data_IF_780258669592
#
_entry.id   IF_780258669592
#
_cell.length_a   1.000
_cell.length_b   1.000
_cell.length_c   1.000
_cell.angle_alpha   90.00
_cell.angle_beta   90.00
_cell.angle_gamma   90.00
#
_symmetry.space_group_name_H-M   'P 1'
#
loop_
_entity.id
_entity.type
_entity.pdbx_description
1 polymer ?
#
# COMPACT_ATOMS: atom_id res chain seq x y z
N UNK A 1 20.93 -45.07 -27.34
CA UNK A 1 22.24 -44.07 -26.94
C UNK A 1 21.17 -42.78 -26.54
N UNK A 2 20.48 -42.88 -25.45
CA UNK A 2 19.27 -41.56 -25.65
C UNK A 2 18.84 -41.00 -24.32
N UNK A 3 18.58 -41.81 -23.38
CA UNK A 3 18.15 -41.75 -22.44
C UNK A 3 19.32 -40.59 -21.01
N UNK A 4 20.74 -40.68 -21.71
CA UNK A 4 21.63 -40.21 -20.54
C UNK A 4 21.77 -38.69 -21.28
N UNK A 5 21.66 -38.06 -22.41
CA UNK A 5 21.67 -36.96 -22.57
C UNK A 5 20.23 -35.89 -22.09
N UNK A 6 19.30 -36.95 -21.40
CA UNK A 6 18.05 -35.91 -21.28
C UNK A 6 18.10 -35.94 -19.75
N UNK A 7 18.91 -36.76 -18.93
CA UNK A 7 19.01 -35.82 -17.76
C UNK A 7 19.62 -34.58 -17.26
N UNK A 8 21.10 -34.49 -18.35
CA UNK A 8 21.61 -33.24 -18.37
C UNK A 8 21.06 -32.07 -18.80
N UNK A 9 20.10 -32.13 -19.34
CA UNK A 9 19.53 -31.12 -20.33
C UNK A 9 18.55 -30.63 -19.03
N UNK A 10 17.95 -31.32 -18.43
CA UNK A 10 16.98 -31.27 -17.30
C UNK A 10 17.53 -30.53 -16.12
N UNK A 11 19.28 -30.80 -15.90
CA UNK A 11 19.48 -30.05 -14.65
C UNK A 11 19.94 -28.73 -15.06
N UNK A 12 20.20 -28.77 -16.45
CA UNK A 12 20.79 -27.44 -16.78
C UNK A 12 19.53 -26.28 -17.22
N UNK A 13 18.27 -26.73 -17.09
CA UNK A 13 16.85 -25.83 -17.24
C UNK A 13 16.74 -25.80 -15.91
N UNK A 14 16.81 -26.54 -15.09
CA UNK A 14 16.84 -25.98 -13.45
C UNK A 14 17.76 -24.95 -12.86
N UNK A 15 18.82 -25.17 -13.40
CA UNK A 15 19.73 -23.95 -13.17
C UNK A 15 19.76 -22.62 -13.29
N UNK A 16 19.20 -22.76 -14.86
CA UNK A 16 18.59 -21.05 -15.42
C UNK A 16 17.13 -20.49 -14.43
N UNK A 17 16.62 -21.16 -13.90
CA UNK A 17 15.63 -21.04 -13.41
C UNK A 17 15.69 -20.27 -11.88
N UNK A 18 16.99 -20.45 -11.23
CA UNK A 18 17.37 -20.06 -10.15
C UNK A 18 17.72 -18.57 -10.42
N UNK A 19 17.97 -18.34 -11.37
CA UNK A 19 18.58 -16.91 -11.61
C UNK A 19 17.78 -15.48 -11.92
N UNK A 20 16.33 -16.18 -12.71
CA UNK A 20 15.59 -15.00 -13.05
C UNK A 20 14.67 -14.65 -11.57
N UNK A 21 14.82 -15.65 -10.53
CA UNK A 21 13.64 -15.07 -9.53
C UNK A 21 14.08 -13.67 -8.52
N UNK A 22 15.68 -13.83 -8.39
CA UNK A 22 16.26 -12.67 -7.95
C UNK A 22 15.78 -11.68 -8.47
N UNK A 23 16.16 -11.08 -9.62
CA UNK A 23 15.98 -9.74 -10.57
C UNK A 23 14.31 -9.00 -10.26
N UNK A 24 13.25 -10.21 -10.76
CA UNK A 24 12.55 -9.80 -10.54
C UNK A 24 11.67 -9.12 -9.05
N UNK A 25 11.47 -9.95 -7.72
CA UNK A 25 11.64 -9.80 -6.68
C UNK A 25 12.34 -8.46 -6.06
N UNK A 26 13.89 -8.34 -6.62
CA UNK A 26 14.43 -7.17 -6.34
C UNK A 26 13.67 -5.47 -7.27
N UNK A 27 13.32 -5.50 -8.36
CA UNK A 27 12.73 -4.89 -8.67
C UNK A 27 10.77 -4.68 -8.42
N UNK A 28 10.48 -5.49 -7.70
CA UNK A 28 9.13 -5.01 -7.06
C UNK A 28 9.30 -4.70 -6.22
N UNK A 29 10.01 -5.07 -5.35
CA UNK A 29 10.52 -4.64 -3.75
C UNK A 29 11.06 -2.81 -3.86
N UNK A 30 12.01 -2.69 -5.02
CA UNK A 30 12.29 -1.25 -5.10
C UNK A 30 10.92 -0.30 -5.78
N UNK A 31 10.59 -1.02 -6.63
CA UNK A 31 8.94 -0.45 -6.77
C UNK A 31 8.22 -0.44 -6.17
N UNK A 32 8.15 -0.85 -5.38
CA UNK A 32 6.50 -0.90 -3.98
C UNK A 32 7.63 0.23 -2.88
N UNK A 33 8.93 0.20 -2.54
CA UNK A 33 9.47 1.00 -1.93
C UNK A 33 9.30 2.73 -2.46
N UNK A 34 9.45 2.67 -3.47
CA UNK A 34 9.68 4.01 -4.11
C UNK A 34 8.24 4.85 -4.23
N UNK A 35 7.14 3.85 -4.44
CA UNK A 35 5.65 4.06 -4.19
C UNK A 35 5.14 4.76 -3.04
N UNK A 36 5.85 3.91 -1.64
CA UNK A 36 5.61 3.95 -0.16
C UNK A 36 5.94 5.69 -0.32
N UNK A 37 7.51 5.48 -0.22
CA UNK A 37 8.10 6.85 0.16
C UNK A 37 7.28 8.02 -0.94
N UNK A 38 6.82 8.30 -1.79
CA UNK A 38 5.91 9.04 -2.61
C UNK A 38 4.84 9.27 -2.05
N UNK A 39 4.06 8.36 -1.99
CA UNK A 39 2.74 8.25 -1.02
C UNK A 39 2.79 9.03 0.78
N UNK A 40 3.93 9.18 1.55
CA UNK A 40 4.40 9.35 2.48
C UNK A 40 4.45 10.72 2.84
N UNK A 41 5.29 11.14 1.52
CA UNK A 41 5.51 12.70 1.35
C UNK A 41 4.50 13.59 0.78
N UNK A 42 3.75 12.87 0.16
CA UNK A 42 2.61 13.57 -0.61
C UNK A 42 1.78 14.74 0.14
N UNK A 43 1.39 15.83 -0.67
CA UNK A 43 0.72 16.65 -0.04
C UNK A 43 -0.88 16.68 -1.06
N UNK A 44 -1.92 16.89 -0.24
CA UNK A 44 -3.14 17.09 -1.51
C UNK A 44 -3.64 18.66 -1.79
N UNK A 45 -4.10 18.28 -2.57
CA UNK A 45 -4.24 20.43 -3.26
C UNK A 45 -6.03 20.46 -2.91
N UNK A 46 -6.50 18.78 -2.86
CA UNK A 46 -8.00 18.88 -2.53
C UNK A 46 -9.03 19.66 -1.51
N UNK A 47 -10.23 19.90 -1.09
CA UNK A 47 -10.48 20.33 -0.51
C UNK A 47 -10.58 19.23 0.96
N UNK A 48 -10.39 19.44 1.47
CA UNK A 48 -10.75 18.69 2.79
C UNK A 48 -12.00 18.16 3.08
N UNK A 49 -13.04 18.45 2.95
CA UNK A 49 -14.35 17.79 2.73
C UNK A 49 -14.09 16.71 1.69
N UNK A 50 -13.37 17.08 0.65
CA UNK A 50 -13.42 16.10 -0.55
C UNK A 50 -12.62 14.73 -0.23
N UNK A 51 -11.49 15.25 0.82
CA UNK A 51 -10.58 14.05 0.95
C UNK A 51 -11.26 13.48 2.11
N UNK A 52 -12.00 13.52 3.43
CA UNK A 52 -12.85 13.25 4.00
C UNK A 52 -13.44 12.11 3.57
N UNK A 53 -14.70 12.96 2.55
CA UNK A 53 -15.68 11.64 2.26
C UNK A 53 -15.15 10.45 1.59
N UNK A 54 -14.23 10.78 0.49
CA UNK A 54 -13.21 10.14 -0.01
C UNK A 54 -12.60 8.90 0.89
N UNK A 55 -11.98 8.86 1.91
CA UNK A 55 -11.60 8.23 2.75
C UNK A 55 -12.84 7.40 3.67
N UNK A 56 -13.76 8.06 3.73
CA UNK A 56 -14.73 7.07 4.30
C UNK A 56 -15.27 5.90 3.31
N UNK A 57 -15.55 6.47 2.39
CA UNK A 57 -15.64 5.66 1.15
C UNK A 57 -14.74 4.69 0.62
N UNK A 58 -13.72 4.69 0.89
CA UNK A 58 -12.63 3.43 0.89
C UNK A 58 -12.69 2.88 2.10
N UNK A 59 -12.82 2.87 3.33
CA UNK A 59 -12.83 2.21 4.44
C UNK A 59 -14.35 1.32 4.60
N UNK A 60 -15.43 2.05 3.83
CA UNK A 60 -16.64 1.61 3.47
C UNK A 60 -16.59 0.13 2.64
N UNK A 61 -15.67 0.48 1.41
CA UNK A 61 -15.82 0.00 0.83
C UNK A 61 -14.75 -1.54 1.12
N UNK A 62 -13.74 -1.26 2.28
CA UNK A 62 -13.09 -2.17 2.62
C UNK A 62 -13.91 -2.74 4.27
N UNK A 63 -15.02 -2.88 4.11
CA UNK A 63 -15.88 -3.39 5.14
C UNK A 63 -15.43 -2.42 6.40
N UNK A 64 -15.40 -1.53 6.73
CA UNK A 64 -15.22 -0.93 7.72
C UNK A 64 -16.24 0.38 8.66
N UNK A 65 -16.89 0.39 9.17
CA UNK A 65 -18.00 1.13 9.85
C UNK A 65 -17.23 2.91 10.28
N UNK A 66 -17.80 3.59 10.09
CA UNK A 66 -16.87 4.97 10.55
C UNK A 66 -17.98 5.33 11.53
N UNK A 67 -17.62 5.27 12.99
CA UNK A 67 -18.32 5.61 14.40
C UNK A 67 -18.08 6.78 15.36
N UNK A 68 -16.97 7.50 14.79
CA UNK A 68 -16.44 8.84 14.81
C UNK A 68 -16.08 9.70 13.88
N UNK A 69 -16.10 11.06 13.56
CA UNK A 69 -15.39 11.58 12.17
C UNK A 69 -15.20 13.34 13.50
N UNK A 70 -14.76 14.05 13.05
CA UNK A 70 -14.54 15.18 13.46
C UNK A 70 -13.99 16.01 12.52
N UNK A 71 -13.68 17.09 12.34
CA UNK A 71 -13.13 18.06 10.77
C UNK A 71 -11.63 17.58 9.92
N UNK A 72 -11.36 16.91 10.96
CA UNK A 72 -10.15 16.26 10.64
C UNK A 72 -9.71 15.20 11.01
N UNK A 73 -10.46 14.24 11.49
CA UNK A 73 -10.02 12.92 11.65
C UNK A 73 -11.23 11.62 11.49
N UNK A 74 -11.31 10.73 11.08
CA UNK A 74 -11.98 9.55 10.73
C UNK A 74 -11.49 8.39 12.07
N UNK A 75 -12.82 7.29 12.53
CA UNK A 75 -12.28 6.69 13.41
C UNK A 75 -13.42 5.49 12.75
N UNK A 76 -12.89 4.78 12.57
CA UNK A 76 -13.93 3.08 12.30
C UNK A 76 -14.02 2.34 13.96
N UNK A 77 -15.33 1.95 13.90
CA UNK A 77 -15.74 0.84 14.32
C UNK A 77 -14.11 -0.48 14.46
N UNK A 78 -14.38 -1.16 15.72
CA UNK A 78 -13.37 -2.01 15.76
C UNK A 78 -14.34 -3.34 14.89
N UNK A 79 -13.37 -3.76 14.04
CA UNK A 79 -13.69 -4.88 12.99
C UNK A 79 -13.19 -6.70 13.48
N UNK A 80 -13.58 -7.43 14.01
CA UNK A 80 -12.80 -8.69 13.83
C UNK A 80 -13.36 -9.99 12.93
N UNK A 81 -11.65 -9.65 12.45
CA UNK A 81 -11.29 -10.86 11.54
C UNK A 81 -10.68 -12.18 12.20
N UNK A 82 -10.70 -13.54 11.97
CA UNK A 82 -10.54 -14.49 12.22
C UNK A 82 -8.65 -14.08 12.87
N UNK A 83 -8.22 -13.72 12.94
CA UNK A 83 -6.90 -13.45 13.70
C UNK A 83 -6.85 -12.18 14.86
N UNK A 84 -7.74 -11.76 14.59
CA UNK A 84 -8.02 -10.44 16.07
C UNK A 84 -8.51 -9.36 15.53
N UNK A 85 -8.53 -8.18 16.32
CA UNK A 85 -9.39 -7.05 15.97
C UNK A 85 -9.02 -5.95 15.60
N UNK A 86 -9.44 -5.08 14.30
CA UNK A 86 -9.12 -3.99 13.82
C UNK A 86 -9.72 -2.83 13.31
N UNK A 87 -8.98 -1.47 13.81
CA UNK A 87 -9.95 -0.37 13.26
C UNK A 87 -8.69 0.87 12.22
N UNK A 88 -9.33 1.34 11.81
CA UNK A 88 -8.56 2.31 10.99
C UNK A 88 -8.84 3.72 11.87
N UNK A 89 -7.60 4.58 12.05
CA UNK A 89 -7.32 5.83 12.08
C UNK A 89 -6.96 6.52 11.25
N UNK A 90 -8.10 7.87 10.34
CA UNK A 90 -8.04 8.47 9.38
C UNK A 90 -7.21 9.66 9.74
N UNK A 91 -6.46 10.97 10.13
CA UNK A 91 -5.59 12.33 9.97
C UNK A 91 -5.47 13.00 9.37
N UNK A 92 -6.01 14.14 9.31
CA UNK A 92 -5.76 15.30 8.48
C UNK A 92 -5.11 16.27 9.05
N UNK A 93 -4.04 16.50 8.01
CA UNK A 93 -2.79 17.85 8.81
C UNK A 93 -2.97 19.00 7.48
N UNK A 94 -3.49 19.63 8.01
CA UNK A 94 -3.04 21.07 7.08
C UNK A 94 -1.67 21.88 6.74
N UNK A 95 -0.86 21.40 5.72
CA UNK A 95 0.97 22.29 5.65
C UNK A 95 0.69 22.56 4.73
N UNK A 96 0.51 24.12 4.59
CA UNK A 96 0.66 25.18 3.62
C UNK A 96 -0.32 25.36 2.78
N UNK A 97 -1.39 25.26 2.96
CA UNK A 97 -2.94 25.07 2.36
C UNK A 97 -2.71 23.70 1.09
N UNK A 98 -1.87 23.02 1.89
CA UNK A 98 -2.37 21.84 1.24
C UNK A 98 -2.45 20.70 2.27
N UNK A 99 -2.83 19.38 2.24
CA UNK A 99 -3.24 18.46 3.22
C UNK A 99 -2.57 16.95 3.30
N UNK A 100 -1.63 16.81 4.33
CA UNK A 100 -1.93 15.73 4.19
C UNK A 100 -2.38 14.34 4.83
N UNK A 101 -2.69 13.71 4.63
CA UNK A 101 -3.45 12.35 5.25
C UNK A 101 -2.98 11.27 5.05
N UNK A 102 -2.65 10.71 6.86
CA UNK A 102 -2.23 9.60 6.96
C UNK A 102 -3.50 8.45 7.63
N UNK A 103 -3.11 6.94 7.15
CA UNK A 103 -4.54 6.60 7.31
C UNK A 103 -3.60 5.11 7.95
N UNK A 104 -3.90 4.96 9.50
CA UNK A 104 -3.60 4.33 10.30
C UNK A 104 -4.10 3.47 10.44
N UNK A 105 -4.22 1.82 10.36
CA UNK A 105 -4.26 0.35 11.26
C UNK A 105 -3.99 0.63 12.48
N UNK A 106 -4.90 0.42 13.27
CA UNK A 106 -4.61 -0.59 14.68
C UNK A 106 -4.86 -2.03 15.06
N UNK A 107 -4.05 -3.13 14.82
CA UNK A 107 -5.06 -4.52 15.11
C UNK A 107 -4.07 -4.92 16.19
N UNK A 108 -4.82 -5.70 17.01
CA UNK A 108 -4.93 -6.30 18.48
C UNK A 108 -4.98 -7.76 17.54
N UNK A 109 -3.90 -8.34 18.19
CA UNK A 109 -4.37 -10.15 17.99
C UNK A 109 -5.00 -10.68 19.13
N UNK A 110 -5.10 -11.79 18.55
CA UNK A 110 -5.95 -12.71 19.56
C UNK A 110 -5.06 -13.09 20.92
N UNK A 111 -3.38 -12.62 21.11
CA UNK A 111 -2.94 -12.68 21.90
C UNK A 111 -2.59 -11.67 22.70
N UNK A 112 -3.65 -10.38 22.61
CA UNK A 112 -3.60 -9.11 22.82
C UNK A 112 -2.22 -8.51 22.24
N UNK A 113 -1.45 -8.84 21.45
CA UNK A 113 -0.56 -7.87 21.10
C UNK A 113 -0.85 -6.82 20.06
N UNK A 114 -0.50 -5.79 20.40
CA UNK A 114 -0.91 -4.08 19.69
C UNK A 114 -0.53 -3.89 18.48
N UNK A 115 -0.39 -3.51 17.47
CA UNK A 115 0.46 -3.35 16.31
C UNK A 115 -0.57 -1.92 15.51
N UNK A 116 0.11 -0.89 15.68
CA UNK A 116 0.01 0.43 15.16
C UNK A 116 0.57 0.57 13.52
N UNK A 117 0.01 0.51 12.14
CA UNK A 117 0.87 0.30 10.71
C UNK A 117 0.19 1.59 10.32
N UNK A 118 0.98 2.16 9.74
CA UNK A 118 0.37 3.94 8.86
C UNK A 118 0.69 2.73 7.35
N UNK A 119 -0.97 2.76 6.96
CA UNK A 119 -1.33 2.20 5.01
C UNK A 119 -1.12 2.92 4.21
N UNK A 120 0.33 2.73 3.60
CA UNK A 120 0.52 3.52 2.27
C UNK A 120 -0.36 2.82 1.43
N UNK A 121 -1.19 1.87 1.50
CA UNK A 121 -1.99 1.09 0.23
C UNK A 121 -2.83 2.05 0.54
N UNK A 122 -3.48 1.78 1.61
CA UNK A 122 -4.97 2.62 1.90
C UNK A 122 -5.01 4.55 0.93
N UNK A 123 -3.41 4.70 1.63
CA UNK A 123 -3.31 6.56 1.31
C UNK A 123 -3.07 6.15 -0.30
N UNK A 124 -2.87 5.63 -0.84
CA UNK A 124 -2.50 5.62 -2.37
C UNK A 124 -3.86 5.29 -3.31
N UNK A 125 -4.68 4.70 -2.50
CA UNK A 125 -5.81 4.56 -3.06
C UNK A 125 -6.87 5.66 -3.22
N UNK A 126 -6.35 6.47 -2.06
CA UNK A 126 -6.87 8.21 -1.44
C UNK A 126 -6.47 8.51 -2.67
N UNK A 127 -5.28 8.55 -2.73
CA UNK A 127 -4.56 9.58 -4.24
C UNK A 127 -5.05 9.20 -5.49
N UNK A 128 -5.26 8.06 -5.77
CA UNK A 128 -6.33 7.71 -7.29
C UNK A 128 -7.31 7.81 -7.55
N UNK A 129 -8.12 7.96 -6.67
CA UNK A 129 -9.81 8.32 -6.22
C UNK A 129 -9.86 9.93 -6.69
N UNK A 130 -8.56 10.52 -5.89
CA UNK A 130 -9.24 12.10 -5.58
C UNK A 130 -8.00 13.00 -6.85
N UNK A 131 -7.08 12.58 -6.96
CA UNK A 131 -5.68 12.91 -7.93
C UNK A 131 -4.92 11.69 -8.80
N UNK A 132 -6.20 11.69 -9.70
CA UNK A 132 -5.44 10.38 -10.74
C UNK A 132 -4.49 10.37 -11.19
N UNK A 133 -3.88 12.07 -11.94
CA UNK A 133 -3.02 12.31 -12.81
C UNK A 133 -1.60 12.10 -11.79
N UNK A 134 -1.39 12.91 -10.50
CA UNK A 134 -0.43 12.64 -9.60
C UNK A 134 -0.35 11.02 -9.33
N UNK A 135 -1.70 10.30 -8.94
CA UNK A 135 -1.52 8.95 -8.89
C UNK A 135 -0.48 8.22 -10.14
N UNK A 136 -0.86 8.37 -11.09
CA UNK A 136 -0.01 7.88 -12.80
C UNK A 136 1.30 8.67 -12.49
N UNK A 137 1.87 9.86 -11.94
CA UNK A 137 3.22 10.09 -11.74
C UNK A 137 3.78 9.47 -10.92
N UNK A 138 3.41 8.95 -9.66
CA UNK A 138 3.85 8.44 -8.60
C UNK A 138 4.19 6.42 -9.61
N UNK A 139 2.87 6.61 -9.68
CA UNK A 139 2.95 4.91 -10.50
C UNK A 139 4.56 4.65 -11.38
N UNK A 140 4.95 5.57 -12.20
CA UNK A 140 5.69 5.73 -13.32
C UNK A 140 7.12 6.06 -12.76
N UNK A 141 7.51 7.02 -11.35
CA UNK A 141 8.54 6.87 -11.04
C UNK A 141 8.42 5.92 -10.37
N UNK A 142 7.51 4.93 -9.82
CA UNK A 142 8.06 3.53 -8.90
C UNK A 142 8.29 2.46 -9.95
N UNK A 143 7.80 2.55 -10.91
CA UNK A 143 8.28 1.65 -12.05
C UNK A 143 9.51 1.87 -12.77
N UNK A 144 9.94 3.24 -12.99
CA UNK A 144 11.11 3.82 -12.84
C UNK A 144 12.04 3.02 -11.95
N UNK A 145 12.00 3.19 -10.80
CA UNK A 145 13.21 2.40 -9.73
C UNK A 145 12.92 1.41 -9.86
N UNK A 146 11.47 0.69 -9.73
CA UNK A 146 11.73 -1.11 -9.97
C UNK A 146 12.68 -1.55 -11.59
N UNK A 147 12.58 -0.85 -12.24
CA UNK A 147 13.63 -1.06 -13.59
C UNK A 147 14.86 -0.92 -13.51
N UNK A 148 15.11 0.16 -12.52
CA UNK A 148 16.57 0.11 -12.29
C UNK A 148 17.39 -0.87 -11.07
N UNK A 149 16.30 -1.61 -10.72
CA UNK A 149 16.57 -2.53 -9.64
C UNK A 149 16.64 -4.24 -10.49
N UNK A 150 16.89 -4.05 -11.23
CA UNK A 150 16.68 -5.46 -11.88
C UNK A 150 17.93 -5.94 -12.59
#
# INVERSE_FOLDING_TARGET
MTLRRISVFFVFLLALSQIMGCASMRAASAERQARDRAVRAYLHTAPKETLMASARKILFEQGFEVNDSTDSSLQTAWIIDGRGESRYLVTLTPINGKHRVEMTQNHVSEQNDRETIRDYVMEYELIKRVAPRDAAAIDAEARAAGQAAR
#
